data_IF_438072024734
#
_entry.id   IF_438072024734
#
_cell.length_a   1.000
_cell.length_b   1.000
_cell.length_c   1.000
_cell.angle_alpha   90.00
_cell.angle_beta   90.00
_cell.angle_gamma   90.00
#
_symmetry.space_group_name_H-M   'P 1'
#
loop_
_entity.id
_entity.type
_entity.pdbx_description
1 polymer ?
#
# COMPACT_ATOMS: atom_id res chain seq x y z
N UNK A 1 -18.07 -9.92 -18.58
CA UNK A 1 -18.31 -10.02 -17.14
C UNK A 1 -17.47 -9.37 -16.37
N UNK A 2 -17.44 -8.27 -15.48
CA UNK A 2 -15.96 -7.72 -14.45
C UNK A 2 -15.95 -9.05 -13.46
N UNK A 3 -14.69 -9.56 -13.11
CA UNK A 3 -14.49 -10.38 -12.05
C UNK A 3 -14.79 -9.79 -10.46
N UNK A 4 -15.19 -10.49 -10.14
CA UNK A 4 -15.59 -9.96 -8.56
C UNK A 4 -14.07 -9.84 -8.43
N UNK A 5 -14.35 -8.00 -6.93
CA UNK A 5 -13.28 -8.00 -6.75
C UNK A 5 -12.40 -8.66 -5.69
N UNK A 6 -12.76 -10.07 -5.07
CA UNK A 6 -12.19 -11.17 -4.46
C UNK A 6 -11.44 -11.92 -5.49
N UNK A 7 -11.86 -12.36 -6.83
CA UNK A 7 -11.19 -13.17 -7.73
C UNK A 7 -10.01 -11.95 -7.71
N UNK A 8 -10.45 -11.19 -8.38
CA UNK A 8 -9.05 -10.33 -9.13
C UNK A 8 -7.92 -10.25 -7.60
N UNK A 9 -8.59 -9.48 -6.50
CA UNK A 9 -7.61 -9.80 -5.70
C UNK A 9 -6.43 -11.28 -5.65
N UNK A 10 -7.48 -12.60 -5.75
CA UNK A 10 -6.92 -13.88 -5.44
C UNK A 10 -5.91 -13.87 -6.68
N UNK A 11 -6.02 -13.76 -8.11
CA UNK A 11 -5.54 -13.68 -8.90
C UNK A 11 -3.99 -12.73 -8.77
N UNK A 12 -3.76 -11.61 -8.45
CA UNK A 12 -2.94 -10.78 -8.45
C UNK A 12 -2.02 -10.97 -7.32
N UNK A 13 -2.41 -11.47 -6.28
CA UNK A 13 -2.19 -12.07 -4.98
C UNK A 13 -0.91 -13.38 -5.58
N UNK A 14 -1.54 -14.44 -6.54
CA UNK A 14 -1.13 -15.84 -6.91
C UNK A 14 0.17 -15.66 -7.58
N UNK A 15 0.02 -13.96 -8.48
CA UNK A 15 0.93 -13.59 -9.19
C UNK A 15 2.31 -13.48 -8.53
N UNK A 16 1.65 -12.19 -7.72
CA UNK A 16 3.42 -11.67 -6.30
C UNK A 16 3.79 -13.06 -5.82
N UNK A 17 3.16 -14.17 -5.71
CA UNK A 17 3.72 -15.30 -5.04
C UNK A 17 4.68 -16.08 -5.82
N UNK A 18 4.49 -15.88 -7.04
CA UNK A 18 5.43 -16.42 -8.19
C UNK A 18 6.37 -15.53 -8.22
N UNK A 19 6.58 -14.02 -7.68
CA UNK A 19 7.88 -13.32 -8.32
C UNK A 19 9.36 -13.12 -7.68
N UNK A 20 10.04 -13.30 -8.30
CA UNK A 20 11.23 -13.52 -8.72
C UNK A 20 11.81 -12.53 -8.99
N UNK A 21 13.14 -11.90 -9.09
CA UNK A 21 13.82 -12.55 -7.40
C UNK A 21 13.38 -11.92 -5.73
N UNK A 22 13.32 -12.75 -4.67
CA UNK A 22 12.40 -12.75 -3.66
C UNK A 22 12.33 -11.34 -2.76
N UNK A 23 13.17 -10.24 -3.36
CA UNK A 23 12.99 -8.77 -2.85
C UNK A 23 11.62 -8.23 -3.77
N UNK A 24 12.07 -8.76 -5.28
CA UNK A 24 10.82 -8.23 -5.71
C UNK A 24 9.37 -8.51 -5.19
N UNK A 25 9.07 -10.00 -4.93
CA UNK A 25 8.06 -10.30 -3.97
C UNK A 25 7.62 -9.95 -3.22
N UNK A 26 8.44 -9.63 -2.13
CA UNK A 26 8.73 -8.69 -0.57
C UNK A 26 8.17 -7.44 -0.77
N UNK A 27 9.13 -6.77 -1.80
CA UNK A 27 8.38 -5.40 -1.78
C UNK A 27 6.64 -4.99 -1.91
N UNK A 28 6.38 -6.58 -3.39
CA UNK A 28 4.66 -6.33 -3.93
C UNK A 28 3.99 -6.73 -2.33
N UNK A 29 4.50 -7.77 -2.02
CA UNK A 29 3.35 -7.99 -0.79
C UNK A 29 3.43 -6.51 0.39
N UNK A 30 4.50 -5.96 0.47
CA UNK A 30 4.45 -4.31 0.98
C UNK A 30 4.17 -3.37 0.83
N UNK A 31 3.77 -3.26 -0.54
CA UNK A 31 3.06 -2.38 -1.01
C UNK A 31 1.75 -2.80 -0.76
N UNK A 32 1.45 -3.91 -1.27
CA UNK A 32 0.04 -3.87 -0.99
C UNK A 32 -0.87 -3.64 0.01
N UNK A 33 0.25 -4.65 1.22
CA UNK A 33 -0.29 -4.66 2.49
C UNK A 33 -0.70 -3.11 3.01
N UNK A 34 0.34 -2.35 2.46
CA UNK A 34 0.26 -0.96 2.99
C UNK A 34 -0.74 -0.01 2.38
N UNK A 35 -1.40 -0.14 1.12
CA UNK A 35 -1.95 0.52 0.51
C UNK A 35 -0.94 1.48 -0.07
N UNK A 36 0.18 1.08 -0.45
CA UNK A 36 1.59 2.04 -0.07
C UNK A 36 1.72 2.76 -1.88
N UNK A 37 2.70 3.86 -1.25
CA UNK A 37 2.85 3.99 -3.06
C UNK A 37 4.10 3.51 -2.88
N UNK A 38 5.06 2.75 -4.26
CA UNK A 38 6.08 2.21 -4.39
C UNK A 38 7.42 3.01 -3.83
N UNK A 39 7.07 4.46 -3.50
CA UNK A 39 8.54 5.77 -2.90
C UNK A 39 8.35 5.03 -1.41
N UNK A 40 7.04 5.05 -0.41
CA UNK A 40 7.28 4.79 0.65
C UNK A 40 7.49 3.03 1.01
N UNK A 41 7.87 2.00 0.05
CA UNK A 41 8.78 0.48 0.48
C UNK A 41 9.99 0.64 -0.19
N UNK A 42 10.33 1.46 -0.91
CA UNK A 42 11.76 1.80 -1.68
C UNK A 42 13.01 2.35 -0.97
N UNK A 43 13.61 2.38 -0.54
CA UNK A 43 15.48 2.72 -0.05
C UNK A 43 16.09 3.71 -1.18
N UNK A 44 16.34 3.54 -2.23
CA UNK A 44 17.01 3.85 -3.05
C UNK A 44 16.38 4.62 -3.82
N UNK A 45 17.22 5.89 -5.24
CA UNK A 45 16.87 6.83 -5.94
C UNK A 45 17.76 6.36 -6.93
N UNK A 46 17.46 6.68 -8.49
CA UNK A 46 18.01 6.53 -8.86
C UNK A 46 18.42 7.64 -9.40
N UNK A 47 19.87 8.07 -10.07
CA UNK A 47 20.66 9.84 -9.75
C UNK A 47 20.18 10.93 -10.80
N UNK A 48 19.19 10.11 -11.94
CA UNK A 48 18.64 10.99 -12.72
C UNK A 48 16.80 11.28 -12.67
N UNK A 49 16.53 10.67 -11.17
CA UNK A 49 15.21 11.09 -10.76
C UNK A 49 15.29 12.65 -9.60
N UNK A 50 14.43 13.54 -10.44
CA UNK A 50 14.85 14.41 -9.59
C UNK A 50 13.55 15.07 -8.64
N UNK A 51 12.67 14.30 -8.45
CA UNK A 51 10.94 14.44 -8.23
C UNK A 51 10.62 13.44 -6.98
N UNK A 52 11.10 12.10 -6.78
CA UNK A 52 11.18 11.38 -5.96
C UNK A 52 11.78 10.98 -4.96
N UNK A 53 10.99 10.94 -3.55
CA UNK A 53 12.00 10.89 -2.33
C UNK A 53 11.76 9.67 -2.22
N UNK A 54 12.64 8.39 -2.10
CA UNK A 54 12.60 7.07 -1.01
C UNK A 54 12.29 7.53 0.16
N UNK A 55 11.37 7.15 1.06
CA UNK A 55 10.57 7.07 2.36
C UNK A 55 10.49 5.22 2.44
N UNK A 56 11.43 4.20 2.18
CA UNK A 56 11.61 3.02 2.25
C UNK A 56 11.56 2.53 3.89
N UNK A 57 11.36 1.94 4.23
CA UNK A 57 11.29 1.09 5.70
C UNK A 57 12.70 0.76 5.91
N UNK A 58 12.73 0.47 7.07
CA UNK A 58 13.99 -0.06 7.65
C UNK A 58 13.55 -1.37 8.25
N UNK A 59 14.12 -2.63 8.91
CA UNK A 59 13.37 -3.57 9.76
C UNK A 59 12.84 -3.65 11.17
N UNK A 60 13.31 -2.69 11.25
CA UNK A 60 12.83 -2.47 12.94
C UNK A 60 11.41 -1.58 12.54
N UNK A 61 11.12 -0.96 11.57
CA UNK A 61 9.45 -0.22 10.92
C UNK A 61 8.52 -1.51 11.17
N UNK A 62 9.08 -2.54 11.42
CA UNK A 62 7.72 -3.72 11.83
C UNK A 62 8.13 -4.74 13.38
N UNK A 63 6.81 -4.70 13.28
CA UNK A 63 6.66 -4.98 14.85
C UNK A 63 5.69 -6.18 15.26
N UNK A 64 5.38 -7.17 15.93
CA UNK A 64 4.12 -7.73 16.61
C UNK A 64 3.93 -7.54 17.76
N UNK A 65 2.19 -7.34 17.93
CA UNK A 65 1.53 -6.85 18.84
C UNK A 65 0.50 -7.26 18.94
N UNK A 66 0.10 -7.59 19.90
CA UNK A 66 -1.14 -8.05 20.62
C UNK A 66 -2.59 -6.69 20.62
N UNK A 67 -3.42 -6.80 19.34
CA UNK A 67 -4.48 -6.00 19.81
C UNK A 67 -6.16 -7.10 19.74
N UNK A 68 -6.45 -6.20 20.84
CA UNK A 68 -8.01 -6.96 20.88
C UNK A 68 -7.73 -8.33 21.38
N UNK A 69 -6.51 -9.13 21.61
CA UNK A 69 -6.59 -10.41 21.76
C UNK A 69 -5.51 -10.89 20.55
N UNK A 70 -5.97 -10.52 19.66
CA UNK A 70 -5.20 -10.96 18.34
C UNK A 70 -3.72 -10.58 17.92
N UNK A 71 -2.67 -11.64 16.96
CA UNK A 71 -1.51 -11.17 17.27
C UNK A 71 -1.81 -10.38 15.88
N UNK A 72 -0.99 -9.42 15.68
CA UNK A 72 -1.01 -8.48 14.72
C UNK A 72 0.84 -8.35 14.17
N UNK A 73 1.07 -7.73 12.88
CA UNK A 73 2.08 -6.96 12.27
C UNK A 73 1.82 -5.54 12.22
N UNK A 74 2.26 -5.00 12.94
CA UNK A 74 2.35 -3.60 12.99
C UNK A 74 3.52 -2.93 12.56
N UNK A 75 3.23 -2.32 11.75
CA UNK A 75 4.10 -1.45 10.19
C UNK A 75 3.96 0.02 10.19
N UNK A 76 5.40 0.42 10.68
CA UNK A 76 5.65 1.99 10.86
C UNK A 76 5.44 2.57 9.39
N UNK A 77 5.18 3.03 8.63
CA UNK A 77 4.88 3.45 7.23
C UNK A 77 4.92 5.58 7.06
N UNK A 78 6.58 5.38 6.59
CA UNK A 78 7.08 6.88 6.14
C UNK A 78 6.07 7.40 5.06
N UNK A 79 5.22 8.39 4.83
CA UNK A 79 4.24 9.02 4.27
C UNK A 79 4.53 9.66 3.30
N UNK A 80 4.81 9.57 2.05
CA UNK A 80 5.47 10.33 0.69
C UNK A 80 4.99 11.42 0.58
N UNK A 81 3.91 11.42 0.30
CA UNK A 81 2.56 12.77 0.43
C UNK A 81 2.26 13.93 1.22
N UNK A 82 3.30 13.34 2.54
CA UNK A 82 3.24 13.88 4.06
C UNK A 82 4.62 14.07 4.73
N UNK A 83 5.26 14.39 3.54
CA UNK A 83 6.85 14.62 3.70
C UNK A 83 7.91 13.78 4.85
N UNK A 84 7.34 12.30 4.95
CA UNK A 84 7.61 11.13 5.57
C UNK A 84 7.06 11.51 7.11
N UNK A 85 5.83 12.30 7.47
CA UNK A 85 4.92 11.43 8.48
C UNK A 85 4.49 10.00 8.38
N UNK A 86 4.80 9.90 9.68
CA UNK A 86 4.66 8.23 10.13
C UNK A 86 2.49 7.90 9.55
N UNK A 87 2.21 7.11 9.67
CA UNK A 87 1.58 6.34 9.89
C UNK A 87 1.60 4.82 10.10
N UNK A 88 0.95 4.03 11.04
CA UNK A 88 0.65 2.95 11.50
C UNK A 88 -0.47 2.06 10.16
N UNK A 89 0.28 0.67 10.14
CA UNK A 89 -0.61 -0.18 8.91
C UNK A 89 -0.78 -1.59 10.18
N UNK A 90 -1.58 -1.67 10.95
CA UNK A 90 -1.61 -2.89 11.60
C UNK A 90 -2.18 -3.64 10.60
N UNK A 91 -2.19 -5.31 10.55
CA UNK A 91 -2.46 -6.30 10.17
C UNK A 91 -2.54 -7.28 10.79
N UNK A 92 -3.64 -8.75 10.81
CA UNK A 92 -3.66 -9.26 11.85
C UNK A 92 -2.90 -10.62 11.47
N UNK A 93 -2.38 -11.45 11.86
CA UNK A 93 -1.46 -12.32 11.46
C UNK A 93 -2.03 -14.02 10.95
N UNK A 94 -3.34 -14.25 11.86
CA UNK A 94 -4.08 -15.20 11.67
C UNK A 94 -5.26 -14.94 10.26
N UNK A 95 -5.02 -13.75 9.83
CA UNK A 95 -6.35 -12.93 8.63
C UNK A 95 -5.81 -13.01 7.13
N UNK A 96 -4.27 -12.76 7.27
CA UNK A 96 -3.51 -11.94 6.22
C UNK A 96 -2.45 -12.42 6.57
N UNK A 97 -2.14 -14.05 5.19
CA UNK A 97 -1.13 -14.85 5.13
C UNK A 97 0.08 -14.53 4.71
N UNK A 98 0.07 -13.04 4.48
CA UNK A 98 1.22 -12.42 4.07
C UNK A 98 1.93 -12.00 5.52
N UNK A 99 1.10 -11.31 6.52
CA UNK A 99 1.73 -10.71 7.42
C UNK A 99 3.06 -10.94 7.90
N UNK A 100 2.72 -12.68 8.35
CA UNK A 100 4.34 -12.74 9.58
C UNK A 100 4.76 -13.09 8.33
N UNK A 101 4.83 -13.66 7.05
CA UNK A 101 6.10 -13.86 6.10
C UNK A 101 6.90 -12.38 5.58
N UNK A 102 6.40 -11.28 5.54
CA UNK A 102 6.40 -9.98 5.85
C UNK A 102 7.03 -9.38 6.30
N UNK A 103 6.36 -9.71 8.25
CA UNK A 103 6.99 -9.20 9.10
C UNK A 103 8.83 -9.94 9.09
N UNK A 104 8.44 -11.03 9.23
CA UNK A 104 10.00 -12.06 9.23
C UNK A 104 11.15 -11.76 8.12
N UNK A 105 10.81 -11.15 6.85
CA UNK A 105 11.69 -10.50 6.06
C UNK A 105 12.08 -9.21 6.44
N UNK A 106 11.17 -8.34 6.87
CA UNK A 106 11.67 -7.07 7.65
C UNK A 106 13.38 -7.31 8.79
N UNK A 107 12.78 -8.40 9.58
CA UNK A 107 13.61 -9.09 10.51
C UNK A 107 14.84 -9.26 10.74
N UNK A 108 15.01 -9.98 8.98
CA UNK A 108 16.53 -9.78 8.83
C UNK A 108 17.02 -8.81 8.59
N UNK A 109 16.59 -7.47 8.63
CA UNK A 109 17.38 -6.16 8.42
C UNK A 109 18.06 -5.21 9.49
N UNK A 110 17.33 -5.27 10.54
CA UNK A 110 17.43 -4.57 11.70
C UNK A 110 17.51 -3.19 11.62
N UNK A 111 18.38 -2.63 11.60
CA UNK A 111 17.93 -0.79 10.98
C UNK A 111 18.55 -0.68 9.59
N UNK A 112 18.58 -1.54 9.16
CA UNK A 112 19.61 -1.33 7.28
C UNK A 112 17.77 -1.42 6.78
N UNK A 113 17.60 -0.88 5.46
CA UNK A 113 16.72 -0.31 4.62
C UNK A 113 16.49 -2.08 4.42
N UNK A 114 15.28 -2.26 4.51
CA UNK A 114 14.19 -3.71 3.99
C UNK A 114 14.44 -4.10 2.44
N UNK A 115 13.89 -2.87 1.54
CA UNK A 115 13.90 -3.15 -0.13
C UNK A 115 14.85 -1.75 -0.49
N UNK A 116 16.22 -2.10 -0.36
CA UNK A 116 17.59 -1.27 -1.25
C UNK A 116 17.37 -1.24 -2.69
N UNK A 117 16.32 -0.97 -3.03
CA UNK A 117 15.77 -1.50 -4.45
C UNK A 117 15.36 0.06 -5.11
N UNK A 118 14.93 0.40 -6.34
CA UNK A 118 14.69 2.17 -7.19
C UNK A 118 13.46 1.46 -7.52
N UNK A 119 12.69 2.90 -7.47
CA UNK A 119 11.49 3.11 -7.73
C UNK A 119 11.35 2.61 -9.05
N UNK A 120 12.18 2.44 -10.26
CA UNK A 120 12.57 2.15 -11.96
C UNK A 120 12.82 0.90 -11.72
N UNK A 121 13.68 0.29 -10.58
CA UNK A 121 14.16 -1.49 -11.30
C UNK A 121 12.15 -2.58 -10.47
N UNK A 122 11.76 -1.85 -9.63
CA UNK A 122 10.93 -2.13 -9.15
C UNK A 122 9.34 -2.62 -10.51
N UNK A 123 9.64 -0.61 -11.14
CA UNK A 123 8.30 -0.94 -11.57
C UNK A 123 8.10 -1.60 -13.35
N UNK A 124 9.77 -2.08 -13.62
CA UNK A 124 10.08 -2.71 -15.00
C UNK A 124 9.45 -3.78 -14.60
N UNK A 125 9.62 -4.40 -13.60
CA UNK A 125 9.35 -5.76 -13.10
C UNK A 125 8.41 -5.67 -12.85
N UNK A 126 7.80 -4.96 -12.47
CA UNK A 126 5.90 -5.21 -12.20
C UNK A 126 5.45 -5.06 -13.66
N UNK A 127 5.81 -4.55 -14.71
CA UNK A 127 5.05 -4.54 -16.07
C UNK A 127 4.72 -5.67 -16.39
N UNK A 128 5.88 -6.23 -16.03
CA UNK A 128 6.30 -7.57 -17.23
C UNK A 128 5.59 -8.76 -16.08
N UNK A 129 5.45 -8.95 -15.00
CA UNK A 129 4.44 -9.69 -13.87
C UNK A 129 2.57 -9.33 -14.29
N UNK A 130 2.46 -8.48 -13.92
CA UNK A 130 1.11 -7.93 -14.26
C UNK A 130 0.75 -7.78 -15.84
N UNK A 131 1.67 -8.33 -16.94
CA UNK A 131 1.46 -7.81 -18.33
C UNK A 131 -0.25 -9.06 -18.73
N UNK A 132 -1.08 -8.26 -19.27
CA UNK A 132 -2.03 -8.78 -19.90
C UNK A 132 -3.01 -8.44 -18.61
N UNK A 133 -2.77 -7.66 -17.50
CA UNK A 133 -3.92 -7.59 -16.36
C UNK A 133 -4.03 -6.09 -16.78
N UNK A 134 -5.32 -5.50 -16.41
CA UNK A 134 -6.03 -3.86 -16.27
C UNK A 134 -7.14 -4.16 -15.17
N UNK A 135 -7.47 -2.60 -14.78
CA UNK A 135 -8.11 -2.18 -13.54
C UNK A 135 -9.01 -1.32 -14.26
N UNK A 136 -10.26 -0.80 -14.32
CA UNK A 136 -11.07 0.74 -14.76
C UNK A 136 -10.78 1.47 -14.06
N UNK A 137 -10.84 2.70 -14.80
CA UNK A 137 -10.70 3.98 -14.21
C UNK A 137 -11.75 4.65 -14.26
N UNK A 138 -11.96 5.89 -13.78
CA UNK A 138 -13.12 6.83 -14.17
C UNK A 138 -12.24 7.57 -14.77
N UNK A 139 -13.51 8.60 -15.35
CA UNK A 139 -13.03 9.44 -15.99
C UNK A 139 -11.97 10.76 -15.05
N UNK A 140 -11.42 11.38 -15.59
CA UNK A 140 -10.54 12.25 -15.26
C UNK A 140 -9.61 13.58 -16.13
N UNK A 141 -8.90 15.17 -15.49
CA UNK A 141 -8.85 15.67 -16.12
C UNK A 141 -7.55 15.77 -16.07
N UNK A 142 -6.78 15.89 -17.58
CA UNK A 142 -5.40 16.08 -17.20
C UNK A 142 -5.09 17.25 -18.02
N UNK A 143 -4.29 18.36 -17.53
CA UNK A 143 -3.81 19.64 -18.18
C UNK A 143 -2.35 18.93 -19.35
N UNK A 144 -2.76 19.12 -20.58
CA UNK A 144 -1.45 18.81 -21.46
C UNK A 144 -1.74 20.50 -22.33
N UNK A 145 -0.27 20.39 -22.86
CA UNK A 145 -0.53 22.45 -23.19
C UNK A 145 -0.97 23.44 -22.95
N UNK A 146 -1.35 23.72 -21.45
CA UNK A 146 -2.17 24.86 -21.07
C UNK A 146 -3.81 24.31 -21.18
N UNK A 147 -4.36 23.09 -21.50
CA UNK A 147 -5.44 22.86 -22.37
C UNK A 147 -5.93 22.04 -21.28
N UNK A 148 -6.77 21.94 -20.51
CA UNK A 148 -7.36 21.12 -19.97
C UNK A 148 -8.78 19.94 -20.61
N UNK A 149 -7.65 18.69 -20.95
CA UNK A 149 -8.45 17.69 -21.99
C UNK A 149 -9.48 16.68 -20.56
N UNK A 150 -10.59 16.28 -20.89
CA UNK A 150 -11.01 15.24 -20.27
C UNK A 150 -10.43 13.69 -20.77
N UNK A 151 -9.86 12.66 -20.27
CA UNK A 151 -9.80 11.65 -20.34
C UNK A 151 -11.21 10.85 -20.00
N UNK A 152 -11.67 10.00 -21.17
CA UNK A 152 -13.00 9.35 -20.86
C UNK A 152 -12.65 7.96 -19.82
N UNK A 153 -13.77 7.38 -19.30
CA UNK A 153 -13.29 6.16 -18.52
C UNK A 153 -12.94 5.08 -19.14
N UNK A 154 -11.93 4.32 -18.90
CA UNK A 154 -10.97 3.46 -19.18
C UNK A 154 -10.13 2.17 -18.31
N UNK A 155 -9.94 1.18 -19.49
CA UNK A 155 -9.23 0.31 -18.39
C UNK A 155 -7.73 0.72 -18.31
N UNK A 156 -6.73 1.28 -17.90
CA UNK A 156 -5.19 1.45 -17.48
C UNK A 156 -5.09 0.37 -17.13
N UNK A 157 -3.94 -0.17 -18.07
CA UNK A 157 -3.03 -1.02 -17.67
C UNK A 157 -2.13 -1.22 -16.11
N UNK A 158 -2.38 -2.70 -15.40
CA UNK A 158 -2.30 -3.07 -13.76
C UNK A 158 -0.84 -2.79 -13.93
N UNK A 159 -0.62 -2.31 -13.01
CA UNK A 159 1.11 -1.60 -12.57
C UNK A 159 1.26 -1.28 -11.18
N UNK A 160 2.29 -1.00 -10.34
CA UNK A 160 2.44 -0.91 -8.99
C UNK A 160 1.25 0.45 -8.66
N UNK A 161 0.51 0.95 -9.19
CA UNK A 161 -0.27 1.84 -8.73
C UNK A 161 -1.84 1.56 -8.41
N UNK A 162 -1.53 0.79 -9.48
CA UNK A 162 -3.22 -0.49 -8.98
C UNK A 162 -2.76 -0.92 -8.09
N UNK A 163 -2.04 -1.85 -7.38
CA UNK A 163 -2.03 -2.64 -6.21
C UNK A 163 -2.61 -1.68 -5.36
N UNK A 164 -2.11 -0.09 -4.84
CA UNK A 164 -2.60 0.63 -4.37
C UNK A 164 -4.17 0.56 -4.38
N UNK A 165 -4.66 0.82 -5.31
CA UNK A 165 -6.23 1.41 -5.65
C UNK A 165 -7.21 -0.68 -5.44
N UNK A 166 -6.64 -1.78 -5.71
CA UNK A 166 -6.83 -3.16 -5.41
C UNK A 166 -6.90 -3.12 -4.08
N UNK A 167 -6.15 -3.07 -3.14
CA UNK A 167 -6.26 -3.00 -1.66
C UNK A 167 -6.98 -2.10 -1.55
N UNK A 168 -7.06 -0.74 -1.48
CA UNK A 168 -8.44 0.43 -1.64
C UNK A 168 -9.17 0.02 -0.94
N UNK A 169 -9.73 -1.23 -2.63
CA UNK A 169 -10.79 -0.91 -3.01
C UNK A 169 -11.36 -2.38 -2.43
N UNK A 170 -10.42 -3.60 -2.49
CA UNK A 170 -10.50 -4.71 -1.08
C UNK A 170 -10.92 -4.09 0.20
N UNK A 171 -10.33 -3.23 0.87
CA UNK A 171 -10.26 -2.29 2.05
C UNK A 171 -12.23 -1.97 2.40
N UNK A 172 -12.29 -1.58 1.25
CA UNK A 172 -14.23 -0.69 1.07
C UNK A 172 -15.12 -1.63 1.12
N UNK A 173 -14.45 -2.81 0.06
CA UNK A 173 -15.49 -3.58 -0.59
C UNK A 173 -15.66 -4.51 0.09
N UNK A 174 -14.80 -5.13 0.97
CA UNK A 174 -14.97 -6.65 1.34
C UNK A 174 -14.83 -6.01 3.19
N UNK A 175 -13.84 -5.29 3.33
CA UNK A 175 -13.66 -5.24 5.00
C UNK A 175 -14.83 -4.12 5.35
N UNK A 176 -15.50 -3.61 4.66
CA UNK A 176 -16.16 -2.08 4.83
C UNK A 176 -15.13 -1.08 5.53
N UNK A 177 -14.04 -0.78 5.06
CA UNK A 177 -13.69 0.64 5.57
C UNK A 177 -14.65 1.87 5.24
N UNK A 178 -14.87 2.56 6.13
CA UNK A 178 -15.60 3.79 6.02
C UNK A 178 -14.26 4.86 5.48
N UNK A 179 -14.61 6.11 5.35
CA UNK A 179 -13.73 7.04 4.69
C UNK A 179 -12.85 7.24 5.61
N UNK A 180 -12.73 7.46 7.00
CA UNK A 180 -11.87 8.00 7.98
C UNK A 180 -10.60 6.57 8.08
N UNK A 181 -11.08 5.14 8.22
CA UNK A 181 -10.13 4.36 7.89
C UNK A 181 -9.52 4.04 7.58
N UNK A 182 -9.97 4.44 5.56
CA UNK A 182 -9.18 4.24 4.22
C UNK A 182 -8.44 5.40 4.40
N UNK A 183 -8.38 6.56 4.87
CA UNK A 183 -8.01 7.64 5.27
C UNK A 183 -6.52 7.72 6.09
N UNK A 184 -6.64 7.24 7.40
CA UNK A 184 -5.86 6.65 8.35
C UNK A 184 -4.96 5.50 7.82
N UNK A 185 -5.53 4.55 6.92
CA UNK A 185 -4.59 3.22 6.43
C UNK A 185 -3.75 3.64 5.07
N UNK A 186 -4.51 4.55 4.22
CA UNK A 186 -3.72 4.58 2.88
C UNK A 186 -2.90 5.99 2.92
N UNK A 187 -2.53 7.32 4.74
CA UNK A 187 -1.99 7.80 4.33
C UNK A 187 -2.77 9.54 3.76
N UNK A 188 -3.78 9.24 3.84
CA UNK A 188 -4.75 10.37 3.06
C UNK A 188 -4.72 11.61 4.50
N UNK A 189 -4.84 12.71 4.01
CA UNK A 189 -5.05 14.03 4.73
C UNK A 189 -6.43 13.82 5.02
N UNK A 190 -6.58 13.50 7.22
CA UNK A 190 -7.87 13.57 7.40
C UNK A 190 -8.46 14.84 7.05
N UNK A 191 -7.79 16.36 7.08
CA UNK A 191 -8.54 17.40 6.94
C UNK A 191 -9.31 17.67 5.30
N UNK A 192 -8.95 16.40 4.80
CA UNK A 192 -9.20 16.40 3.22
C UNK A 192 -10.80 15.65 3.51
N UNK A 193 -11.04 14.76 4.39
CA UNK A 193 -11.88 13.92 4.74
C UNK A 193 -12.95 14.29 5.87
N UNK A 194 -12.17 15.01 6.74
CA UNK A 194 -13.02 15.52 8.27
C UNK A 194 -12.54 17.13 8.58
N UNK A 195 -13.39 17.65 9.07
CA UNK A 195 -12.71 18.91 9.93
C UNK A 195 -11.21 19.25 11.12
N UNK A 196 -10.76 18.15 10.56
CA UNK A 196 -9.65 18.09 12.10
C UNK A 196 -8.72 18.74 11.27
N UNK A 197 -7.78 19.48 12.05
CA UNK A 197 -6.72 20.27 12.31
C UNK A 197 -5.44 19.55 12.08
N UNK A 198 -4.43 20.29 11.63
CA UNK A 198 -2.66 19.05 10.95
C UNK A 198 -2.48 18.80 12.52
N UNK A 199 -2.53 18.97 13.39
CA UNK A 199 -2.23 18.43 14.40
C UNK A 199 -2.79 17.80 15.20
N UNK A 200 -3.89 17.61 14.96
CA UNK A 200 -5.00 16.41 15.52
C UNK A 200 -5.15 15.60 14.76
N UNK A 201 -4.77 15.64 13.14
CA UNK A 201 -4.51 14.31 12.53
C UNK A 201 -3.48 13.67 13.12
N UNK A 202 -2.12 14.24 13.26
CA UNK A 202 -1.10 13.29 13.59
C UNK A 202 -1.32 12.23 14.83
N UNK A 203 -2.25 12.64 15.81
CA UNK A 203 -2.51 11.80 16.65
C UNK A 203 -3.31 11.25 16.44
N UNK A 204 -4.36 11.13 15.66
CA UNK A 204 -5.46 10.65 15.25
C UNK A 204 -4.78 9.47 14.08
N UNK A 205 -3.89 9.76 13.39
CA UNK A 205 -3.44 8.59 12.31
C UNK A 205 -2.71 7.56 12.83
N UNK A 206 -2.10 8.10 14.06
CA UNK A 206 -1.05 6.84 15.34
C UNK A 206 -2.23 5.90 15.67
N UNK A 207 -3.57 6.19 16.37
CA UNK A 207 -4.24 5.14 16.80
C UNK A 207 -5.23 4.85 16.02
N UNK A 208 -5.81 5.60 15.28
CA UNK A 208 -6.69 5.12 14.43
C UNK A 208 -6.86 3.57 13.07
N UNK A 209 -5.32 2.72 13.54
CA UNK A 209 -5.35 1.37 13.62
C UNK A 209 -6.11 0.49 14.38
N UNK A 210 -6.51 0.73 15.42
CA UNK A 210 -7.34 0.54 16.76
C UNK A 210 -8.71 0.41 15.69
N UNK A 211 -9.06 1.47 15.60
CA UNK A 211 -10.54 1.45 14.75
C UNK A 211 -10.75 0.72 13.98
N UNK A 212 -10.41 0.65 12.88
CA UNK A 212 -10.15 -0.12 11.75
C UNK A 212 -9.72 -1.69 11.72
N UNK A 213 -8.76 -2.24 12.73
CA UNK A 213 -7.95 -3.18 13.22
C UNK A 213 -9.27 -4.23 13.04
N UNK A 214 -10.25 -4.26 14.15
CA UNK A 214 -11.35 -5.34 13.94
C UNK A 214 -12.15 -5.41 13.07
N UNK A 215 -12.00 -5.03 11.46
CA UNK A 215 -12.71 -4.98 10.38
C UNK A 215 -11.80 -6.02 9.80
N UNK A 216 -10.42 -5.92 10.25
CA UNK A 216 -9.89 -6.87 9.09
C UNK A 216 -9.84 -8.36 9.96
N UNK A 217 -10.27 -8.68 10.85
CA UNK A 217 -10.47 -10.30 11.64
C UNK A 217 -11.47 -10.72 10.30
N UNK A 218 -11.34 -10.73 9.60
CA UNK A 218 -11.95 -11.85 8.81
C UNK A 218 -11.51 -12.49 7.75
N UNK A 219 -11.55 -14.21 7.68
CA UNK A 219 -11.49 -14.80 6.90
C UNK A 219 -11.57 -14.49 5.54
N UNK A 220 -10.83 -14.04 4.84
CA UNK A 220 -11.09 -13.47 2.78
C UNK A 220 -10.02 -14.42 2.28
N UNK A 221 -9.02 -15.38 2.16
CA UNK A 221 -8.65 -16.13 1.89
C UNK A 221 -8.02 -17.48 2.50
#
# INVERSE_FOLDING_TARGET
MQPSIKSQVFEIRKLIDTATPEPFKYVLMDVYLKAGRICESVARKVPQDKTTTPYGPVGIDATLEDIDGHEAVVLTVHTAKRKGIERIVAVPTEFEPWAKPLYNYYKQYGNKPVFNLTRQWVWVRAKTLFEGHTYPIKSYKICKDNTLLEVPAHDKRFTLHALRHLRATELVRVFHFKAEDLAAYCGWRLTTVTKATSVMERYIDLGAYLEYFPKLLKKNY
#
